data_IF_004416354533
#
_entry.id   IF_004416354533
#
_cell.length_a   1.000
_cell.length_b   1.000
_cell.length_c   1.000
_cell.angle_alpha   90.00
_cell.angle_beta   90.00
_cell.angle_gamma   90.00
#
_symmetry.space_group_name_H-M   'P 1'
#
loop_
_entity.id
_entity.type
_entity.pdbx_description
1 polymer ?
#
# COMPACT_ATOMS: atom_id res chain seq x y z
N UNK A 1 -6.52 -1.71 6.21
CA UNK A 1 -5.54 -3.00 6.43
C UNK A 1 -3.76 -2.31 6.36
N UNK A 2 -3.13 -2.48 6.89
CA UNK A 2 -1.68 -2.25 7.42
C UNK A 2 -1.08 -3.60 6.89
N UNK A 3 0.14 -3.25 5.85
CA UNK A 3 0.87 -4.43 5.88
C UNK A 3 2.49 -3.84 5.59
N UNK A 4 3.23 -4.10 6.10
CA UNK A 4 4.55 -4.23 5.99
C UNK A 4 5.43 -4.29 5.15
N UNK A 5 5.65 -4.03 3.55
CA UNK A 5 6.29 -4.50 2.58
C UNK A 5 7.34 -4.07 2.67
N UNK A 6 8.71 -5.06 1.83
CA UNK A 6 9.87 -4.90 1.83
C UNK A 6 9.72 -4.92 0.29
N UNK A 7 10.65 -4.19 -0.65
CA UNK A 7 10.94 -5.02 -1.75
C UNK A 7 12.33 -4.27 -1.93
N UNK A 8 13.04 -5.38 -2.66
CA UNK A 8 14.79 -5.40 -2.46
C UNK A 8 15.18 -4.80 -1.04
N UNK A 9 15.54 -3.48 -1.07
CA UNK A 9 15.92 -3.06 0.29
C UNK A 9 15.23 -1.90 0.92
N UNK A 10 14.41 -1.78 0.26
CA UNK A 10 12.96 -0.82 0.64
C UNK A 10 11.88 -1.48 1.37
N UNK A 11 12.32 -1.23 2.75
CA UNK A 11 10.96 -1.32 3.56
C UNK A 11 9.82 0.00 3.82
N UNK A 12 8.45 -0.09 3.28
CA UNK A 12 7.84 0.49 3.65
C UNK A 12 6.08 0.22 4.37
N UNK A 13 5.51 0.78 5.16
CA UNK A 13 4.60 0.54 5.47
C UNK A 13 3.09 0.60 4.55
N UNK A 14 2.60 -0.24 3.59
CA UNK A 14 1.49 0.16 2.82
C UNK A 14 0.20 -0.08 3.51
N UNK A 15 -0.73 1.14 3.49
CA UNK A 15 -2.03 0.98 3.82
C UNK A 15 -3.04 0.68 2.90
N UNK A 16 -3.90 -0.79 3.02
CA UNK A 16 -4.84 -1.20 1.55
C UNK A 16 -5.74 -0.87 2.05
N UNK A 17 -7.23 -0.20 1.68
CA UNK A 17 -8.04 -0.25 1.76
C UNK A 17 -9.67 0.17 0.58
N UNK A 18 -10.36 -0.65 0.39
CA UNK A 18 -11.44 -1.08 -0.32
C UNK A 18 -12.38 0.39 0.40
N UNK A 19 -12.52 1.22 -0.85
CA UNK A 19 -13.31 2.16 -0.54
C UNK A 19 -12.91 2.75 -1.80
N UNK A 20 -14.10 4.29 -1.93
CA UNK A 20 -14.15 5.38 -3.58
C UNK A 20 -12.43 6.45 -2.88
N UNK A 21 -12.07 6.39 -3.49
CA UNK A 21 -10.84 7.16 -3.56
C UNK A 21 -11.10 8.56 -2.07
N UNK A 22 -10.82 8.61 -1.60
CA UNK A 22 -11.50 9.81 -0.57
C UNK A 22 -10.31 10.37 0.71
N UNK A 23 -9.90 11.16 0.26
CA UNK A 23 -8.70 11.91 1.69
C UNK A 23 -9.14 11.78 3.03
N UNK A 24 -10.10 12.08 3.21
CA UNK A 24 -10.76 11.87 4.66
C UNK A 24 -10.49 10.26 5.14
N UNK A 25 -10.55 9.42 4.31
CA UNK A 25 -10.37 7.94 4.96
C UNK A 25 -8.80 7.86 5.00
N UNK A 26 -8.09 8.39 3.92
CA UNK A 26 -6.22 8.67 4.46
C UNK A 26 -6.13 8.86 5.70
N UNK A 27 -6.51 10.01 6.10
CA UNK A 27 -6.22 10.78 7.19
C UNK A 27 -6.83 10.04 8.69
N UNK A 28 -7.47 9.24 8.59
CA UNK A 28 -8.44 8.14 9.40
C UNK A 28 -7.14 6.50 9.18
N UNK A 29 -6.80 6.19 8.43
CA UNK A 29 -6.12 5.67 8.24
C UNK A 29 -4.58 5.47 8.82
N UNK A 30 -4.28 6.53 8.28
CA UNK A 30 -2.71 7.19 8.34
C UNK A 30 -2.15 7.37 10.02
N UNK A 31 -2.16 6.83 10.74
CA UNK A 31 -1.75 7.83 12.17
C UNK A 31 -1.26 9.08 12.22
N UNK A 32 -1.33 9.74 12.65
CA UNK A 32 -0.50 11.40 12.84
C UNK A 32 0.87 11.32 13.34
N UNK A 33 0.87 10.19 13.83
CA UNK A 33 2.49 9.91 13.79
C UNK A 33 3.47 9.61 12.33
N UNK A 34 2.64 9.46 11.86
CA UNK A 34 3.27 8.82 10.48
C UNK A 34 3.38 10.56 9.41
N UNK A 35 2.34 11.23 9.74
CA UNK A 35 2.39 12.72 9.58
C UNK A 35 3.56 13.34 10.23
N UNK A 36 4.41 12.80 11.42
CA UNK A 36 4.91 14.03 11.67
C UNK A 36 6.84 12.96 11.52
N UNK A 37 6.62 11.91 11.01
CA UNK A 37 8.04 11.26 10.45
C UNK A 37 8.69 11.94 9.30
N UNK A 38 9.62 12.24 9.30
CA UNK A 38 10.46 12.81 7.95
C UNK A 38 10.01 12.00 6.88
N UNK A 39 9.35 10.78 6.82
CA UNK A 39 9.16 10.33 5.27
C UNK A 39 7.66 11.17 4.58
N UNK A 40 7.60 10.93 3.44
CA UNK A 40 6.49 11.17 2.81
C UNK A 40 5.49 10.55 2.72
N UNK A 41 4.30 10.46 2.80
CA UNK A 41 2.97 10.07 2.31
C UNK A 41 2.60 9.69 1.28
N UNK A 42 2.86 8.75 0.47
CA UNK A 42 2.11 8.63 -0.79
C UNK A 42 1.08 8.07 -0.91
N UNK A 43 -0.28 8.35 -1.74
CA UNK A 43 -1.31 7.95 -1.87
C UNK A 43 -1.50 7.75 -3.18
N UNK A 44 -2.09 6.47 -3.82
CA UNK A 44 -2.88 6.05 -5.46
C UNK A 44 -4.02 5.71 -4.94
N UNK A 45 -4.39 5.91 -5.87
CA UNK A 45 -6.03 5.30 -6.02
C UNK A 45 -6.06 3.88 -6.79
N UNK A 46 -6.22 3.22 -7.05
CA UNK A 46 -6.46 2.20 -7.79
C UNK A 46 -7.78 1.67 -8.18
N UNK A 47 -8.23 1.72 -9.68
CA UNK A 47 -9.46 1.42 -9.91
C UNK A 47 -9.87 0.42 -10.61
N UNK A 48 -8.41 0.42 -11.27
CA UNK A 48 -8.88 -1.19 -12.00
C UNK A 48 -7.58 -2.40 -11.83
N UNK A 49 -7.93 -3.47 -11.60
CA UNK A 49 -7.08 -4.35 -11.04
C UNK A 49 -5.61 -4.90 -12.36
N UNK A 50 -5.66 -4.22 -13.78
CA UNK A 50 -4.98 -4.29 -14.70
C UNK A 50 -3.93 -3.10 -14.29
N UNK A 51 -4.28 -2.27 -13.46
CA UNK A 51 -2.87 -0.74 -13.50
C UNK A 51 -2.49 -0.87 -11.96
N UNK A 52 -2.90 -1.90 -11.20
CA UNK A 52 -2.36 -2.05 -10.08
C UNK A 52 -1.20 -2.10 -10.27
N UNK A 53 -0.15 -3.03 -10.39
CA UNK A 53 0.97 -3.42 -11.27
C UNK A 53 1.54 -2.02 -11.26
N UNK A 54 1.50 -1.39 -12.32
CA UNK A 54 1.82 -0.20 -12.39
C UNK A 54 2.25 0.60 -11.78
N UNK A 55 1.08 0.98 -10.93
CA UNK A 55 0.20 1.81 -9.81
C UNK A 55 1.70 1.72 -8.54
N UNK A 56 1.81 0.39 -8.51
CA UNK A 56 2.60 0.04 -7.27
C UNK A 56 4.12 0.34 -7.41
N UNK A 57 4.49 -0.20 -8.89
CA UNK A 57 5.80 -0.13 -9.14
C UNK A 57 6.07 1.27 -9.41
N UNK A 58 5.13 2.61 -9.93
CA UNK A 58 5.63 3.50 -10.01
C UNK A 58 5.60 4.44 -8.60
N UNK A 59 4.66 3.75 -7.49
CA UNK A 59 4.49 4.30 -6.10
C UNK A 59 5.86 4.24 -5.67
N UNK A 60 5.86 2.62 -5.45
CA UNK A 60 7.31 2.18 -4.93
C UNK A 60 8.85 2.63 -5.37
N UNK A 61 9.03 2.95 -7.09
CA UNK A 61 10.27 3.74 -7.44
C UNK A 61 10.14 5.46 -7.33
N UNK A 62 9.36 6.03 -6.60
CA UNK A 62 9.53 7.40 -5.95
C UNK A 62 9.38 7.04 -4.73
N UNK A 63 9.28 6.45 -3.74
CA UNK A 63 9.23 6.51 -2.50
C UNK A 63 10.75 6.23 -1.83
N UNK A 64 11.13 6.60 -0.61
CA UNK A 64 12.13 6.85 -0.29
C UNK A 64 12.22 5.67 1.06
N UNK A 65 13.02 5.40 1.76
CA UNK A 65 13.28 4.74 3.02
C UNK A 65 12.30 5.99 3.69
N UNK A 66 11.78 4.54 4.66
CA UNK A 66 10.61 5.55 5.85
C UNK A 66 9.01 6.40 5.12
N UNK A 67 9.11 6.06 3.84
CA UNK A 67 7.74 6.53 3.38
C UNK A 67 7.01 5.60 4.28
N UNK A 68 5.18 6.18 3.60
CA UNK A 68 4.54 5.48 3.44
C UNK A 68 3.56 5.21 2.82
N UNK A 69 3.16 4.15 2.16
CA UNK A 69 2.14 4.03 0.92
C UNK A 69 0.30 3.58 1.05
N UNK A 70 -0.42 4.48 0.45
CA UNK A 70 -1.34 4.35 0.46
C UNK A 70 -2.44 3.91 -0.40
N UNK A 71 -2.89 2.20 -0.44
CA UNK A 71 -3.92 1.89 -1.98
C UNK A 71 -5.31 2.02 -1.58
N UNK A 72 -5.70 2.72 -2.22
CA UNK A 72 -7.32 3.50 -2.13
C UNK A 72 -7.62 2.36 -3.59
N UNK A 73 -8.08 1.32 -3.26
CA UNK A 73 -9.10 0.31 -4.15
C UNK A 73 -10.32 0.67 -4.67
N UNK A 74 -11.17 0.59 -5.56
CA UNK A 74 -12.54 0.45 -6.12
C UNK A 74 -12.99 -0.02 -5.55
N UNK A 75 -13.01 -1.66 -5.81
CA UNK A 75 -13.34 -2.67 -6.38
C UNK A 75 -12.66 -3.90 -4.91
N UNK A 76 -12.92 -4.61 -4.56
CA UNK A 76 -12.40 -6.30 -3.95
C UNK A 76 -11.76 -6.87 -4.64
N UNK A 77 -11.84 -6.59 -6.26
CA UNK A 77 -10.94 -7.53 -7.06
C UNK A 77 -9.91 -6.69 -7.39
N UNK A 78 -9.67 -5.30 -7.41
CA UNK A 78 -8.33 -4.70 -7.38
C UNK A 78 -7.55 -4.43 -5.82
N UNK A 79 -8.28 -4.81 -5.09
CA UNK A 79 -7.70 -5.24 -3.84
C UNK A 79 -6.91 -6.49 -3.59
N UNK A 80 -7.36 -7.38 -4.09
CA UNK A 80 -6.40 -8.84 -4.45
C UNK A 80 -5.85 -9.02 -5.11
N UNK A 81 -5.59 -8.13 -6.12
CA UNK A 81 -4.45 -7.79 -6.90
C UNK A 81 -3.67 -7.07 -6.51
N UNK A 82 -3.56 -5.82 -6.14
CA UNK A 82 -2.66 -5.15 -5.38
C UNK A 82 -2.08 -5.55 -3.89
N UNK A 83 -3.12 -6.38 -3.44
CA UNK A 83 -2.00 -7.19 -2.83
C UNK A 83 -1.10 -8.61 -3.07
N UNK A 84 -1.48 -9.45 -4.00
CA UNK A 84 -0.95 -10.30 -4.95
C UNK A 84 0.66 -9.53 -5.55
N UNK A 85 0.36 -8.26 -5.94
CA UNK A 85 1.58 -7.76 -6.68
C UNK A 85 2.48 -7.01 -5.62
N UNK A 86 1.66 -6.90 -3.99
CA UNK A 86 2.69 -6.53 -2.63
C UNK A 86 3.52 -7.88 -2.42
N UNK A 87 3.27 -8.98 -2.81
CA UNK A 87 3.55 -9.96 -2.90
C UNK A 87 3.22 -10.78 -1.39
N UNK A 88 1.78 -10.14 -1.21
CA UNK A 88 1.22 -10.64 -0.25
C UNK A 88 0.10 -11.88 -0.04
N UNK A 89 0.07 -12.37 -1.29
CA UNK A 89 -0.58 -13.86 -2.05
C UNK A 89 -0.15 -14.73 -1.17
N UNK A 90 1.00 -14.76 -0.16
CA UNK A 90 2.03 -16.18 0.63
C UNK A 90 0.95 -15.60 2.42
N UNK A 91 0.42 -14.72 2.78
CA UNK A 91 0.12 -14.56 4.19
C UNK A 91 -0.61 -16.40 4.50
N UNK A 92 0.24 -17.40 4.16
CA UNK A 92 -0.80 -18.54 5.08
C UNK A 92 0.80 -19.72 4.63
N UNK A 93 2.06 -19.24 4.09
CA UNK A 93 3.14 -20.04 4.62
C UNK A 93 4.55 -19.57 5.33
N UNK A 94 4.63 -18.69 5.85
CA UNK A 94 5.52 -18.34 6.83
C UNK A 94 5.31 -17.83 8.16
N UNK A 95 4.27 -18.84 9.03
CA UNK A 95 4.07 -18.70 10.22
C UNK A 95 4.48 -20.17 10.68
N UNK A 96 5.03 -21.35 10.17
CA UNK A 96 5.43 -22.85 10.57
C UNK A 96 7.15 -22.64 10.04
N UNK A 97 7.91 -22.32 10.67
CA UNK A 97 9.09 -23.23 11.15
C UNK A 97 9.88 -22.75 12.36
#
# INVERSE_FOLDING_TARGET
>A
MVLAVTIEDLAFTAYIAVSQPDINLVADLVPPEQFQQEGDLHVTAVNQPGEARQQIEDMAFNMNPGDAAVFLCADPATYRQVLGELGQDDIRADRLN
#
